data_IF_142653510822
#
_entry.id   IF_142653510822
#
_cell.length_a   1.000
_cell.length_b   1.000
_cell.length_c   1.000
_cell.angle_alpha   90.00
_cell.angle_beta   90.00
_cell.angle_gamma   90.00
#
_symmetry.space_group_name_H-M   'P 1'
#
loop_
_entity.id
_entity.type
_entity.pdbx_description
1 polymer ?
#
# COMPACT_ATOMS: atom_id res chain seq x y z
N UNK A 1 -57.32 21.65 28.29
CA UNK A 1 -56.33 21.17 27.16
C UNK A 1 -55.33 22.30 26.62
N UNK A 2 -54.20 22.77 26.93
CA UNK A 2 -52.98 23.72 27.00
C UNK A 2 -51.84 23.45 27.24
N UNK A 3 -51.62 22.38 28.23
CA UNK A 3 -50.13 22.28 28.74
C UNK A 3 -49.31 20.93 27.77
N UNK A 4 -50.18 20.27 27.63
CA UNK A 4 -49.51 18.60 27.26
C UNK A 4 -48.66 19.43 25.18
N UNK A 5 -48.67 20.39 25.07
CA UNK A 5 -48.24 20.62 23.75
C UNK A 5 -46.77 21.92 23.29
N UNK A 6 -46.43 21.82 24.64
CA UNK A 6 -45.22 22.63 24.94
C UNK A 6 -44.21 21.79 24.73
N UNK A 7 -44.20 20.56 25.42
CA UNK A 7 -43.35 19.26 25.89
C UNK A 7 -42.80 18.47 24.42
N UNK A 8 -43.54 18.58 23.64
CA UNK A 8 -43.02 17.77 22.17
C UNK A 8 -42.18 18.89 21.55
N UNK A 9 -42.05 20.50 21.36
CA UNK A 9 -40.94 21.04 21.16
C UNK A 9 -40.07 21.38 21.21
N UNK A 10 -39.74 20.86 22.55
CA UNK A 10 -38.50 21.05 22.75
C UNK A 10 -37.28 19.97 22.61
N UNK A 11 -38.33 18.71 22.29
CA UNK A 11 -37.53 17.85 21.97
C UNK A 11 -36.66 17.75 20.54
N UNK A 12 -37.18 18.60 19.62
CA UNK A 12 -36.75 18.22 18.32
C UNK A 12 -35.73 19.60 17.99
N UNK A 13 -35.26 20.33 18.99
CA UNK A 13 -33.90 20.46 19.12
C UNK A 13 -32.03 20.89 19.44
N UNK A 14 -32.69 19.45 19.97
CA UNK A 14 -31.21 18.75 20.20
C UNK A 14 -30.98 17.96 19.56
N UNK A 15 -31.19 17.77 18.57
CA UNK A 15 -30.91 16.92 17.15
C UNK A 15 -29.81 17.27 16.19
N UNK A 16 -29.55 19.02 16.14
CA UNK A 16 -29.14 19.50 15.53
C UNK A 16 -27.40 19.74 15.82
N UNK A 17 -26.59 18.72 15.91
CA UNK A 17 -25.34 18.07 15.60
C UNK A 17 -25.12 18.19 14.26
N UNK A 18 -24.00 19.54 14.16
CA UNK A 18 -23.08 19.30 12.92
C UNK A 18 -22.71 18.18 12.32
N UNK A 19 -23.42 17.07 11.22
CA UNK A 19 -22.49 16.37 11.02
C UNK A 19 -21.35 16.59 9.71
N UNK A 20 -20.41 16.87 10.61
CA UNK A 20 -18.92 17.37 9.82
C UNK A 20 -19.10 15.98 9.25
N UNK A 21 -19.03 15.70 7.65
CA UNK A 21 -18.55 14.44 6.86
C UNK A 21 -16.82 15.08 6.83
N UNK A 22 -16.42 13.84 7.90
CA UNK A 22 -14.85 14.65 8.47
C UNK A 22 -13.95 13.80 7.09
N UNK A 23 -13.59 14.51 5.82
CA UNK A 23 -12.36 14.72 5.44
C UNK A 23 -11.23 13.61 5.81
N UNK A 24 -11.00 12.05 4.90
CA UNK A 24 -9.84 10.96 5.28
C UNK A 24 -8.83 11.68 4.93
N UNK A 25 -9.24 12.11 4.02
CA UNK A 25 -7.56 13.42 2.51
C UNK A 25 -7.49 14.61 3.51
N UNK A 26 -6.01 15.17 3.99
CA UNK A 26 -6.16 16.59 3.30
C UNK A 26 -5.23 16.64 2.51
N UNK A 27 -5.66 18.08 1.89
CA UNK A 27 -4.82 18.52 0.77
C UNK A 27 -3.20 18.98 1.35
N UNK A 28 -1.91 18.86 1.15
CA UNK A 28 -0.84 19.57 1.63
C UNK A 28 -0.56 20.47 0.94
N UNK A 29 0.53 21.34 1.30
CA UNK A 29 0.84 22.56 0.74
C UNK A 29 1.78 22.59 -0.77
N UNK A 30 2.61 20.95 -0.33
CA UNK A 30 2.69 20.81 -2.19
C UNK A 30 1.68 20.12 -3.02
N UNK A 31 0.57 20.34 -3.14
CA UNK A 31 -0.41 19.58 -3.85
C UNK A 31 -0.93 18.19 -3.31
N UNK A 32 -0.03 17.38 -2.67
CA UNK A 32 0.10 15.88 -2.61
C UNK A 32 -1.43 15.88 -1.71
N UNK A 33 -1.73 14.65 -1.19
CA UNK A 33 -2.87 14.41 -0.17
C UNK A 33 -2.37 13.29 0.57
N UNK A 34 -2.56 13.51 1.87
CA UNK A 34 -2.50 12.58 2.38
C UNK A 34 -3.65 12.31 3.34
N UNK A 35 -3.43 10.95 3.63
CA UNK A 35 -4.35 10.03 4.85
C UNK A 35 -3.74 10.08 6.17
N UNK A 36 -4.18 10.61 7.31
CA UNK A 36 -3.57 10.28 8.36
C UNK A 36 -4.52 9.37 9.08
N UNK A 37 -4.04 8.20 9.43
CA UNK A 37 -4.94 7.17 9.89
C UNK A 37 -4.85 7.07 11.43
N UNK A 38 -6.07 7.29 11.70
CA UNK A 38 -5.74 7.38 13.52
C UNK A 38 -7.35 6.10 13.43
N UNK A 39 -8.36 6.52 14.69
CA UNK A 39 -9.15 5.30 14.53
C UNK A 39 -10.08 5.42 13.91
N UNK A 40 -9.91 6.03 12.18
CA UNK A 40 -11.05 5.77 11.41
C UNK A 40 -10.58 4.58 10.38
N UNK A 41 -10.62 3.08 10.99
CA UNK A 41 -10.44 1.95 10.10
C UNK A 41 -11.30 1.19 11.02
N UNK A 42 -11.72 -0.13 9.60
CA UNK A 42 -10.82 -0.06 8.36
C UNK A 42 -11.41 0.72 7.26
N UNK A 43 -10.54 1.21 6.20
CA UNK A 43 -11.01 1.66 5.06
C UNK A 43 -10.25 1.18 3.87
N UNK A 44 -10.95 0.93 2.56
CA UNK A 44 -10.18 0.68 1.57
C UNK A 44 -10.46 1.91 0.39
N UNK A 45 -9.23 1.70 -0.87
CA UNK A 45 -9.69 2.78 -1.74
C UNK A 45 -8.71 1.97 -2.74
N UNK A 46 -8.68 3.00 -4.10
CA UNK A 46 -7.79 2.31 -5.18
C UNK A 46 -7.25 4.16 -5.93
N UNK A 47 -6.12 3.58 -6.14
CA UNK A 47 -5.39 4.41 -7.17
C UNK A 47 -4.67 4.05 -8.08
N UNK A 48 -5.51 4.66 -9.82
CA UNK A 48 -4.51 4.00 -10.92
C UNK A 48 -3.34 5.55 -11.52
N UNK A 49 -2.79 4.58 -11.79
CA UNK A 49 -1.37 5.15 -11.89
C UNK A 49 -0.64 4.60 -13.15
N UNK A 50 -0.23 5.36 -13.96
CA UNK A 50 0.20 4.92 -15.47
C UNK A 50 2.26 5.74 -15.78
N UNK A 51 2.57 4.06 -16.25
CA UNK A 51 3.76 5.01 -17.09
C UNK A 51 3.66 4.28 -18.90
N UNK A 52 4.75 4.43 -19.39
CA UNK A 52 4.47 4.70 -20.69
C UNK A 52 4.55 2.98 -20.90
N UNK A 53 4.86 2.24 -20.66
CA UNK A 53 4.52 1.07 -20.63
C UNK A 53 4.20 0.08 -20.06
N UNK A 54 3.60 0.39 -18.48
CA UNK A 54 2.86 -0.18 -17.60
C UNK A 54 1.89 0.45 -17.20
N UNK A 55 0.64 0.02 -16.82
CA UNK A 55 -0.45 0.70 -15.83
C UNK A 55 -0.42 -0.18 -14.57
N UNK A 56 -0.86 0.50 -13.46
CA UNK A 56 -0.99 -0.14 -12.12
C UNK A 56 -2.35 0.23 -11.97
N UNK A 57 -3.41 -0.28 -11.18
CA UNK A 57 -4.78 -0.35 -10.08
C UNK A 57 -3.95 -0.77 -8.95
N UNK A 58 -3.64 0.24 -7.89
CA UNK A 58 -3.49 -0.23 -6.33
C UNK A 58 -4.61 -0.45 -5.83
N UNK A 59 -5.43 -1.44 -5.00
CA UNK A 59 -6.17 -1.56 -4.88
C UNK A 59 -5.87 -1.12 -3.15
N UNK A 60 -6.19 -0.52 -2.38
CA UNK A 60 -5.05 -0.83 -0.90
C UNK A 60 -5.94 -0.03 0.17
N UNK A 61 -5.72 -0.37 1.35
CA UNK A 61 -6.39 -0.01 2.42
C UNK A 61 -5.91 -0.09 3.80
N UNK A 62 -6.44 -0.04 4.88
CA UNK A 62 -6.04 -0.12 6.21
C UNK A 62 -6.96 -1.27 7.08
N UNK A 63 -6.78 -2.08 7.29
CA UNK A 63 -7.28 -3.26 7.84
C UNK A 63 -7.60 -3.00 9.47
N UNK A 64 -8.72 -3.57 9.87
CA UNK A 64 -9.01 -3.48 11.07
C UNK A 64 -8.18 -3.15 12.67
N UNK A 65 -7.41 -4.13 12.46
CA UNK A 65 -6.43 -4.02 13.06
C UNK A 65 -4.80 -3.31 12.44
N UNK A 66 -5.62 -2.29 11.63
CA UNK A 66 -4.63 -1.06 11.15
C UNK A 66 -3.28 -1.70 10.29
N UNK A 67 -3.24 -2.87 9.78
CA UNK A 67 -2.37 -3.58 9.01
C UNK A 67 -2.85 -2.69 7.76
N UNK A 68 -1.91 -2.69 7.13
CA UNK A 68 -1.91 -2.71 5.18
C UNK A 68 -2.52 -3.27 4.52
N UNK A 69 -3.17 -3.42 3.91
CA UNK A 69 -3.59 -4.24 2.47
C UNK A 69 -3.55 -3.60 1.09
N UNK A 70 -2.69 -4.43 0.13
CA UNK A 70 -2.49 -3.79 -0.78
C UNK A 70 -2.75 -5.23 -1.94
N UNK A 71 -3.21 -5.13 -2.94
CA UNK A 71 -3.63 -5.65 -4.45
C UNK A 71 -3.11 -5.00 -5.37
N UNK A 72 -2.21 -5.27 -6.41
CA UNK A 72 -1.91 -4.62 -7.39
C UNK A 72 -2.63 -5.29 -9.15
N UNK A 73 -3.46 -4.52 -9.51
CA UNK A 73 -3.83 -4.79 -10.86
C UNK A 73 -2.82 -4.10 -12.35
N UNK A 74 -2.08 -4.83 -12.75
CA UNK A 74 -1.16 -4.28 -13.82
C UNK A 74 -1.93 -4.49 -15.01
N UNK A 75 -1.35 -3.92 -15.59
CA UNK A 75 -1.72 -3.67 -17.02
C UNK A 75 -0.37 -2.96 -17.95
N UNK A 76 -0.29 -4.36 -18.98
CA UNK A 76 0.64 -3.66 -19.95
C UNK A 76 0.38 -3.54 -21.55
N UNK A 77 0.35 -2.52 -21.86
CA UNK A 77 -0.90 -2.07 -23.12
C UNK A 77 0.21 -2.42 -24.15
N UNK A 78 1.31 -2.94 -24.59
CA UNK A 78 2.57 -3.34 -25.19
C UNK A 78 2.51 -4.62 -25.68
N UNK A 79 1.82 -5.56 -24.61
CA UNK A 79 1.38 -6.95 -24.66
C UNK A 79 0.23 -7.58 -24.63
N UNK A 80 -0.06 -8.12 -26.20
CA UNK A 80 -1.45 -8.05 -26.88
C UNK A 80 -2.08 -9.61 -26.76
N UNK A 81 -3.21 -9.50 -26.10
CA UNK A 81 -3.73 -11.28 -26.28
C UNK A 81 -5.17 -11.47 -27.30
N UNK A 82 -4.89 -12.87 -27.35
CA UNK A 82 -6.50 -13.02 -28.35
C UNK A 82 -7.68 -13.35 -27.62
N UNK A 83 -8.33 -12.38 -28.09
CA UNK A 83 -8.25 -12.00 -29.28
C UNK A 83 -7.91 -10.60 -29.18
N UNK A 84 -7.72 -10.09 -30.21
CA UNK A 84 -6.94 -8.83 -30.53
C UNK A 84 -7.52 -7.80 -30.74
N UNK A 85 -8.30 -6.86 -29.56
CA UNK A 85 -9.05 -6.04 -29.82
C UNK A 85 -8.82 -5.29 -28.78
N UNK A 86 -9.77 -3.59 -28.85
CA UNK A 86 -9.32 -2.58 -27.98
C UNK A 86 -8.77 -2.47 -26.12
N UNK A 87 -9.53 -3.88 -25.84
CA UNK A 87 -9.36 -4.50 -24.39
C UNK A 87 -8.25 -5.26 -24.39
N UNK A 88 -7.53 -5.87 -25.26
CA UNK A 88 -6.65 -6.80 -25.32
C UNK A 88 -5.48 -6.49 -24.41
N UNK A 89 -4.96 -5.72 -23.65
CA UNK A 89 -3.62 -5.79 -23.11
C UNK A 89 -3.41 -7.03 -22.37
N UNK A 90 -2.10 -7.19 -22.05
CA UNK A 90 -1.80 -8.01 -20.91
C UNK A 90 -2.35 -7.45 -19.59
N UNK A 91 -3.14 -8.47 -18.65
CA UNK A 91 -3.14 -7.82 -17.45
C UNK A 91 -2.92 -8.66 -16.55
N UNK A 92 -2.75 -8.38 -15.07
CA UNK A 92 -2.36 -9.80 -14.19
C UNK A 92 -3.09 -8.83 -12.85
N UNK A 93 -3.24 -9.40 -11.77
CA UNK A 93 -2.91 -9.68 -10.22
C UNK A 93 -2.18 -9.91 -9.63
N UNK A 94 -1.61 -9.28 -8.89
CA UNK A 94 -0.59 -9.57 -8.24
C UNK A 94 -0.59 -9.38 -6.50
N UNK A 95 -1.24 -9.85 -5.61
CA UNK A 95 -1.35 -10.14 -4.41
C UNK A 95 0.32 -10.11 -3.68
N UNK A 96 1.50 -10.63 -4.30
CA UNK A 96 2.87 -10.13 -3.91
C UNK A 96 3.08 -9.57 -2.88
N UNK A 97 3.69 -9.47 -1.28
CA UNK A 97 4.16 -8.30 -0.96
C UNK A 97 5.80 -9.16 -0.68
N UNK A 98 6.59 -8.38 -0.39
CA UNK A 98 7.80 -8.38 -0.33
C UNK A 98 7.73 -8.45 1.01
N UNK A 99 7.43 -7.79 1.86
CA UNK A 99 7.49 -7.77 3.14
C UNK A 99 7.56 -8.64 4.11
N UNK A 100 6.44 -10.05 3.47
CA UNK A 100 6.13 -11.34 3.96
C UNK A 100 7.00 -12.50 4.31
N UNK A 101 8.71 -11.95 3.19
CA UNK A 101 9.85 -12.70 3.55
C UNK A 101 10.98 -11.94 4.05
N UNK A 102 10.60 -10.57 4.76
CA UNK A 102 11.51 -10.19 5.81
C UNK A 102 11.57 -10.45 7.23
N UNK A 103 12.70 -10.88 8.01
CA UNK A 103 12.56 -11.01 8.97
C UNK A 103 13.63 -10.02 9.86
N UNK A 104 12.40 -9.59 11.23
CA UNK A 104 13.61 -8.68 11.86
C UNK A 104 13.68 -9.40 13.59
N UNK A 105 14.78 -9.77 13.86
CA UNK A 105 15.17 -10.59 15.33
C UNK A 105 14.50 -11.87 14.93
N UNK A 106 14.50 -12.45 13.79
CA UNK A 106 13.48 -13.44 13.21
C UNK A 106 12.01 -13.85 13.73
N UNK A 107 11.56 -12.17 13.49
CA UNK A 107 10.02 -12.45 13.39
C UNK A 107 9.82 -11.59 12.15
N UNK A 108 8.45 -12.10 11.78
CA UNK A 108 8.23 -11.75 10.50
C UNK A 108 7.43 -10.01 10.83
N UNK A 109 7.41 -9.21 9.65
CA UNK A 109 6.87 -7.96 9.74
C UNK A 109 5.31 -7.63 10.12
N UNK A 110 4.28 -9.02 10.89
CA UNK A 110 3.08 -8.99 10.85
C UNK A 110 2.15 -8.14 11.67
N UNK A 111 3.11 -7.54 12.85
CA UNK A 111 2.44 -6.36 13.47
C UNK A 111 2.28 -4.78 12.58
N UNK A 112 1.75 -4.82 11.41
CA UNK A 112 1.80 -3.65 11.32
C UNK A 112 1.09 -2.51 11.56
N UNK A 113 1.59 -1.47 12.11
CA UNK A 113 0.31 -0.33 11.95
C UNK A 113 0.27 0.93 10.77
N UNK A 114 -0.08 1.05 10.11
CA UNK A 114 -0.26 2.37 9.03
C UNK A 114 -0.37 3.47 10.12
N UNK A 115 0.66 4.61 9.94
CA UNK A 115 0.29 5.80 10.42
C UNK A 115 -0.09 6.90 9.36
N UNK A 116 0.20 6.81 7.75
CA UNK A 116 0.22 7.83 6.72
C UNK A 116 0.02 7.06 5.54
N UNK A 117 -0.47 7.72 4.70
CA UNK A 117 -0.37 7.36 3.20
C UNK A 117 -0.47 9.07 2.43
N UNK A 118 0.79 9.13 1.78
CA UNK A 118 0.56 10.36 0.72
C UNK A 118 0.48 9.85 -0.70
N UNK A 119 -0.08 10.52 -1.12
CA UNK A 119 -0.02 10.32 -2.68
C UNK A 119 0.28 11.82 -3.42
N UNK A 120 1.76 11.59 -3.91
CA UNK A 120 1.82 12.48 -4.84
C UNK A 120 2.51 12.66 -6.32
N UNK A 121 2.02 11.97 -7.27
CA UNK A 121 2.02 11.04 -8.11
C UNK A 121 3.02 9.31 -8.05
N UNK A 122 3.28 8.91 -6.82
CA UNK A 122 3.88 7.55 -6.08
C UNK A 122 3.13 7.62 -4.75
N UNK A 123 2.92 6.63 -4.33
CA UNK A 123 2.24 6.04 -3.27
C UNK A 123 3.18 6.00 -2.18
N UNK A 124 3.36 6.67 -1.16
CA UNK A 124 4.12 6.63 0.07
C UNK A 124 3.27 6.09 1.24
N UNK A 125 3.22 5.06 1.75
CA UNK A 125 2.78 4.20 3.24
C UNK A 125 3.89 4.43 4.03
N UNK A 126 3.81 5.10 5.49
CA UNK A 126 4.31 4.98 6.70
C UNK A 126 3.91 4.36 7.81
N UNK A 127 4.45 3.02 8.09
CA UNK A 127 3.58 2.38 9.02
C UNK A 127 4.47 1.96 10.25
N UNK A 128 4.12 1.94 11.70
CA UNK A 128 4.93 1.67 12.87
C UNK A 128 5.14 -0.06 12.55
N UNK A 129 5.99 -1.01 12.87
CA UNK A 129 6.06 -2.49 12.84
C UNK A 129 6.40 -2.09 14.61
N UNK A 130 5.64 -3.04 14.93
CA UNK A 130 5.68 -3.63 16.44
C UNK A 130 6.16 -5.17 16.51
N UNK A 131 7.42 -5.11 17.27
CA UNK A 131 8.24 -6.12 17.26
C UNK A 131 7.96 -6.78 18.93
N UNK A 132 8.33 -8.17 19.16
CA UNK A 132 8.90 -8.37 20.40
C UNK A 132 9.92 -7.41 21.23
N UNK A 133 9.86 -7.86 22.78
CA UNK A 133 10.93 -6.74 23.48
C UNK A 133 10.79 -5.61 23.42
N UNK A 134 9.80 -4.91 23.43
CA UNK A 134 9.86 -3.61 22.89
C UNK A 134 10.62 -2.91 21.93
N UNK A 135 11.01 -3.62 20.78
CA UNK A 135 11.61 -3.30 20.24
C UNK A 135 11.04 -2.49 18.76
N UNK A 136 11.08 -1.51 17.99
CA UNK A 136 10.46 -0.32 17.57
C UNK A 136 11.37 -0.34 15.94
N UNK A 137 10.28 -0.33 14.72
CA UNK A 137 10.90 -0.44 13.43
C UNK A 137 9.87 0.38 13.17
N UNK A 138 10.14 1.46 11.96
CA UNK A 138 9.29 1.89 10.87
C UNK A 138 9.21 1.05 9.60
N UNK A 139 8.35 1.55 8.61
CA UNK A 139 8.71 0.71 7.49
C UNK A 139 7.94 1.96 6.78
N UNK A 140 8.80 2.37 5.47
CA UNK A 140 8.45 3.03 4.75
C UNK A 140 8.07 2.52 3.36
N UNK A 141 7.22 2.39 2.86
CA UNK A 141 6.89 1.73 0.95
C UNK A 141 6.64 2.83 0.23
N UNK A 142 7.26 3.22 -1.04
CA UNK A 142 7.49 3.56 -1.75
C UNK A 142 6.75 3.24 -3.58
N UNK A 143 5.39 3.47 -3.98
CA UNK A 143 4.84 1.99 -5.22
C UNK A 143 4.86 3.14 -6.30
N UNK A 144 5.59 3.04 -7.26
CA UNK A 144 4.96 3.60 -8.20
C UNK A 144 5.16 2.75 -9.89
N UNK A 145 4.63 3.56 -11.21
CA UNK A 145 4.96 2.78 -12.06
C UNK A 145 6.03 3.33 -12.48
N UNK A 146 7.19 2.62 -13.45
CA UNK A 146 8.36 3.18 -14.15
C UNK A 146 7.85 4.20 -15.34
N UNK A 147 8.50 5.25 -15.33
CA UNK A 147 8.11 6.32 -16.69
C UNK A 147 8.26 4.99 -17.89
N UNK A 148 9.52 4.74 -18.03
CA UNK A 148 9.36 4.25 -19.78
C UNK A 148 9.59 2.77 -19.45
N UNK A 149 9.81 1.75 -18.75
CA UNK A 149 9.96 0.39 -18.17
C UNK A 149 8.46 0.15 -17.90
N UNK A 150 8.41 -1.15 -18.44
CA UNK A 150 7.16 -2.56 -18.29
C UNK A 150 7.26 -2.60 -16.67
N UNK A 151 7.57 -1.72 -15.54
CA UNK A 151 7.43 -2.42 -14.47
C UNK A 151 6.78 -1.51 -13.30
N UNK A 152 6.19 -2.12 -12.44
CA UNK A 152 6.02 -0.98 -10.99
C UNK A 152 7.13 -1.61 -10.22
N UNK A 153 7.61 -0.28 -9.28
CA UNK A 153 8.82 -0.48 -8.47
C UNK A 153 7.87 -0.49 -6.97
N UNK A 154 8.68 -0.97 -6.06
CA UNK A 154 8.16 -1.19 -4.54
C UNK A 154 9.38 -0.83 -3.88
N UNK A 155 9.53 0.83 -3.57
CA UNK A 155 11.12 0.55 -2.39
C UNK A 155 10.15 0.48 -1.42
N UNK A 156 11.26 -0.49 -0.37
CA UNK A 156 10.77 -0.66 1.07
C UNK A 156 11.92 0.13 1.56
N UNK A 157 11.82 0.73 2.81
CA UNK A 157 12.37 1.33 3.86
C UNK A 157 12.52 1.09 5.41
N UNK A 158 13.05 0.45 6.24
CA UNK A 158 13.07 -0.35 7.48
C UNK A 158 14.33 0.40 8.06
N UNK A 159 13.84 1.20 9.34
CA UNK A 159 14.16 2.34 9.97
C UNK A 159 13.92 1.33 11.78
N UNK A 160 15.11 1.42 12.56
CA UNK A 160 15.28 1.24 13.36
C UNK A 160 14.93 2.62 14.04
N UNK A 161 14.09 2.26 15.12
CA UNK A 161 13.43 3.53 15.92
C UNK A 161 13.29 3.24 17.64
N UNK A 162 13.92 1.67 17.88
CA UNK A 162 14.23 1.30 18.88
C UNK A 162 15.44 2.20 19.84
N UNK A 163 15.34 1.40 21.16
CA UNK A 163 17.02 2.14 21.42
C UNK A 163 17.74 0.79 21.37
N UNK A 164 18.13 -0.58 20.78
CA UNK A 164 19.03 -1.51 20.82
C UNK A 164 18.79 -2.05 19.57
N UNK A 165 19.97 -2.50 19.19
CA UNK A 165 20.23 -2.93 17.25
C UNK A 165 19.14 -3.89 17.21
N UNK A 166 18.69 -4.22 15.44
CA UNK A 166 17.61 -5.04 15.11
C UNK A 166 18.55 -5.76 13.94
N UNK A 167 18.46 -7.06 14.47
CA UNK A 167 19.25 -7.92 13.16
C UNK A 167 17.64 -7.88 11.82
N UNK A 168 18.12 -7.76 10.96
CA UNK A 168 16.88 -7.65 9.22
C UNK A 168 18.13 -8.52 8.41
N UNK A 169 17.10 -9.29 8.05
CA UNK A 169 17.55 -9.94 7.12
C UNK A 169 16.37 -10.01 5.97
N UNK A 170 16.88 -9.63 5.07
CA UNK A 170 16.48 -9.47 3.44
C UNK A 170 16.97 -10.75 2.38
N UNK A 171 15.91 -11.68 1.71
CA UNK A 171 16.09 -13.32 1.51
C UNK A 171 16.66 -12.09 -0.18
N UNK A 172 17.26 -13.01 -0.92
CA UNK A 172 16.80 -13.33 -2.81
C UNK A 172 15.59 -13.42 -2.93
N UNK A 173 15.02 -13.31 -3.43
CA UNK A 173 13.49 -13.52 -4.25
C UNK A 173 13.47 -13.69 -5.63
N UNK A 174 13.59 -14.37 -6.27
CA UNK A 174 12.88 -14.00 -7.96
C UNK A 174 12.09 -15.51 -8.50
N UNK A 175 10.56 -14.76 -8.85
CA UNK A 175 9.51 -15.86 -9.28
C UNK A 175 9.37 -15.50 -10.43
N UNK A 176 8.99 -15.98 -11.66
CA UNK A 176 8.96 -16.25 -13.39
C UNK A 176 8.13 -16.89 -13.49
N UNK A 177 6.47 -15.91 -14.04
CA UNK A 177 5.70 -17.03 -14.57
C UNK A 177 5.16 -16.46 -16.30
N UNK A 178 5.39 -17.64 -17.05
CA UNK A 178 5.66 -17.54 -18.30
C UNK A 178 3.75 -17.80 -18.77
N UNK A 179 3.22 -17.20 -19.42
CA UNK A 179 1.51 -16.79 -19.83
C UNK A 179 1.51 -18.32 -21.19
N UNK A 180 0.38 -18.48 -21.39
CA UNK A 180 0.22 -19.70 -22.01
C UNK A 180 0.42 -18.79 -23.75
N UNK A 181 1.25 -19.47 -24.56
CA UNK A 181 1.83 -18.90 -25.73
C UNK A 181 0.65 -18.38 -26.72
N UNK A 182 -0.85 -19.41 -26.40
CA UNK A 182 -1.83 -19.41 -27.45
C UNK A 182 -2.71 -18.34 -26.97
N UNK A 183 -2.52 -17.31 -26.04
CA UNK A 183 -3.14 -16.47 -25.69
C UNK A 183 -2.58 -14.80 -26.54
N UNK A 184 -1.84 -15.55 -26.43
CA UNK A 184 -0.48 -13.90 -26.79
C UNK A 184 0.15 -13.79 -27.78
N UNK A 185 -0.49 -12.46 -28.55
CA UNK A 185 -0.49 -12.19 -29.78
C UNK A 185 0.87 -12.73 -30.30
N UNK A 186 1.94 -12.57 -29.86
CA UNK A 186 3.62 -12.74 -30.08
C UNK A 186 4.16 -14.08 -28.85
N UNK A 187 3.11 -15.15 -28.91
CA UNK A 187 3.30 -15.85 -28.21
C UNK A 187 3.29 -15.81 -25.93
N UNK A 188 4.73 -16.44 -25.85
CA UNK A 188 4.08 -16.26 -24.49
C UNK A 188 5.18 -15.26 -23.58
N UNK A 189 4.19 -14.55 -23.37
CA UNK A 189 5.05 -13.47 -22.03
C UNK A 189 5.82 -13.97 -20.79
N UNK A 190 6.63 -13.23 -20.73
CA UNK A 190 7.38 -13.57 -19.49
C UNK A 190 7.35 -12.61 -17.65
N UNK A 191 6.53 -12.34 -16.78
CA UNK A 191 6.60 -12.14 -15.94
C UNK A 191 7.47 -12.40 -14.87
N UNK A 192 7.97 -11.29 -14.40
CA UNK A 192 8.89 -11.45 -12.88
C UNK A 192 8.59 -10.54 -11.82
N UNK A 193 9.29 -11.23 -11.11
CA UNK A 193 9.04 -10.67 -9.37
C UNK A 193 10.08 -10.83 -8.29
N UNK A 194 10.76 -10.25 -8.16
CA UNK A 194 11.58 -10.20 -8.22
C UNK A 194 12.59 -8.91 -6.72
N UNK A 195 12.93 -9.29 -5.45
CA UNK A 195 13.71 -8.91 -4.34
C UNK A 195 15.34 -7.86 -4.63
N UNK A 196 15.53 -7.15 -4.86
CA UNK A 196 16.68 -6.51 -4.63
C UNK A 196 17.45 -5.94 -3.60
N UNK A 197 18.44 -6.03 -3.61
CA UNK A 197 19.21 -5.76 -2.27
C UNK A 197 19.00 -6.54 -1.05
N UNK A 198 18.92 -8.07 -1.27
CA UNK A 198 19.22 -8.90 -0.28
C UNK A 198 20.44 -9.03 0.67
N UNK A 199 19.88 -8.81 2.09
CA UNK A 199 20.84 -8.35 2.59
C UNK A 199 20.56 -8.91 4.42
N UNK A 200 21.85 -9.55 5.15
CA UNK A 200 21.59 -9.29 6.28
C UNK A 200 22.50 -8.76 6.84
N UNK A 201 21.49 -7.64 8.09
CA UNK A 201 22.68 -6.21 8.39
C UNK A 201 21.86 -6.14 9.75
N UNK A 202 22.85 -5.92 10.82
CA UNK A 202 22.51 -5.31 12.14
C UNK A 202 22.15 -3.64 12.03
N UNK A 203 21.33 -3.64 12.02
CA UNK A 203 20.66 -2.06 12.25
C UNK A 203 20.69 -1.53 13.45
N UNK A 204 21.60 -0.41 13.79
CA UNK A 204 21.87 0.52 15.02
C UNK A 204 20.72 1.39 14.99
N UNK A 205 20.31 1.84 16.22
CA UNK A 205 19.48 2.76 16.81
C UNK A 205 19.37 4.33 15.53
N UNK A 206 18.25 4.45 14.71
CA UNK A 206 18.04 5.68 13.81
C UNK A 206 19.00 4.83 12.52
N UNK A 207 19.57 3.86 12.19
CA UNK A 207 19.97 3.28 11.08
C UNK A 207 19.11 2.73 10.01
N UNK A 208 19.05 2.86 8.87
CA UNK A 208 17.81 2.25 7.82
C UNK A 208 18.78 1.37 7.18
N UNK A 209 17.54 0.62 6.61
CA UNK A 209 18.22 -0.38 5.27
C UNK A 209 17.27 -0.09 4.11
N UNK A 210 17.69 0.27 2.60
CA UNK A 210 17.07 0.01 1.84
C UNK A 210 16.56 -0.96 1.07
#
# INVERSE_FOLDING_TARGET
>A
MKKFLFVFLFWTLVCGGTLSAQNRWSINPDGSISWNVKDRILHYDHIEMSGLKVSTVLRYGVNADGSFELNKSMVWPMLRTIPNNTHASLMRRFAWNATDMVAVNGQSLSREKVNKITLDGKMTVESAIGLSRNAKAELTRIIFPAVAKPAVYEKYILRNTGSSPLTVEVPESRAVINTDPEKGVDGSYKLVSEIIGAATKQLQPKEELV
#
